data_IF_315827744915
#
_entry.id   IF_315827744915
#
_cell.length_a   1.000
_cell.length_b   1.000
_cell.length_c   1.000
_cell.angle_alpha   90.00
_cell.angle_beta   90.00
_cell.angle_gamma   90.00
#
_symmetry.space_group_name_H-M   'P 1'
#
loop_
_entity.id
_entity.type
_entity.pdbx_description
1 polymer ?
#
# COMPACT_ATOMS: atom_id res chain seq x y z
N UNK A 1 -5.92 -11.91 -17.54
CA UNK A 1 -5.58 -12.38 -16.71
C UNK A 1 -4.07 -12.56 -17.33
N UNK A 2 -3.67 -13.59 -18.35
CA UNK A 2 -2.41 -13.54 -18.45
C UNK A 2 -1.80 -12.12 -19.01
N UNK A 3 -2.19 -11.11 -20.02
CA UNK A 3 -1.79 -9.80 -20.00
C UNK A 3 -1.22 -9.13 -18.36
N UNK A 4 -1.93 -9.33 -17.34
CA UNK A 4 -1.64 -9.05 -16.35
C UNK A 4 -1.14 -9.17 -15.51
N UNK A 5 -0.63 -10.74 -15.74
CA UNK A 5 0.52 -11.71 -14.86
C UNK A 5 1.89 -10.72 -16.09
N UNK A 6 1.75 -10.92 -17.33
CA UNK A 6 3.03 -10.50 -18.16
C UNK A 6 3.23 -8.83 -17.99
N UNK A 7 1.98 -7.63 -17.70
CA UNK A 7 2.66 -6.32 -17.10
C UNK A 7 3.01 -6.04 -15.40
N UNK A 8 2.42 -7.55 -14.46
CA UNK A 8 3.27 -7.68 -13.60
C UNK A 8 5.16 -7.83 -13.30
N UNK A 9 5.20 -8.78 -14.36
CA UNK A 9 6.67 -9.49 -14.44
C UNK A 9 7.30 -8.14 -15.18
N UNK A 10 7.08 -7.60 -16.29
CA UNK A 10 7.62 -6.56 -16.90
C UNK A 10 8.21 -5.26 -16.16
N UNK A 11 6.74 -4.78 -15.01
CA UNK A 11 6.96 -3.41 -14.24
C UNK A 11 8.09 -4.48 -13.34
N UNK A 12 8.03 -5.65 -12.59
CA UNK A 12 8.88 -6.08 -11.88
C UNK A 12 10.10 -6.39 -12.33
N UNK A 13 10.69 -6.50 -13.72
CA UNK A 13 12.02 -6.61 -14.31
C UNK A 13 12.65 -5.02 -14.50
N UNK A 14 11.28 -3.90 -14.66
CA UNK A 14 11.94 -2.68 -14.74
C UNK A 14 12.13 -2.10 -13.59
N UNK A 15 11.64 -2.43 -12.63
CA UNK A 15 12.12 -2.18 -10.55
C UNK A 15 12.99 -2.69 -10.59
N UNK A 16 13.54 -4.03 -10.80
CA UNK A 16 14.83 -4.28 -10.74
C UNK A 16 16.28 -3.43 -10.64
N UNK A 17 15.89 -2.55 -12.03
CA UNK A 17 16.85 -2.29 -12.75
C UNK A 17 17.01 -1.02 -11.74
N UNK A 18 16.06 -0.39 -12.07
CA UNK A 18 15.90 0.49 -11.27
C UNK A 18 16.62 0.76 -9.97
N UNK A 19 16.23 0.01 -9.32
CA UNK A 19 17.18 -0.33 -7.94
C UNK A 19 18.60 -0.89 -8.26
N UNK A 20 19.02 -1.60 -9.10
CA UNK A 20 20.32 -1.66 -9.30
C UNK A 20 20.89 -0.42 -9.77
N UNK A 21 20.79 0.36 -10.44
CA UNK A 21 21.23 1.41 -11.27
C UNK A 21 21.19 2.60 -9.82
N UNK A 22 20.67 2.72 -9.32
CA UNK A 22 20.28 3.07 -7.74
C UNK A 22 21.59 2.75 -6.63
N UNK A 23 21.84 1.72 -7.25
CA UNK A 23 22.79 0.79 -5.94
C UNK A 23 22.09 0.34 -4.64
N UNK A 24 20.61 0.69 -5.08
CA UNK A 24 19.63 -0.35 -3.57
C UNK A 24 19.40 -1.79 -3.90
N UNK A 25 19.50 -2.47 -3.19
CA UNK A 25 19.39 -3.67 -2.69
C UNK A 25 18.32 -4.07 -3.86
N UNK A 26 18.48 -5.52 -4.57
CA UNK A 26 17.35 -5.87 -5.02
C UNK A 26 17.21 -7.54 -4.77
N UNK A 27 17.49 -7.39 -3.49
CA UNK A 27 17.52 -9.31 -2.18
C UNK A 27 15.81 -9.08 -2.33
N UNK A 28 14.90 -10.55 -1.76
CA UNK A 28 13.89 -10.66 -2.03
C UNK A 28 13.57 -10.16 -0.46
N UNK A 29 12.29 -10.08 -0.24
CA UNK A 29 11.32 -10.35 1.40
C UNK A 29 10.77 -11.83 1.33
N UNK A 30 10.34 -12.59 1.65
CA UNK A 30 9.87 -13.35 2.22
C UNK A 30 8.85 -13.84 1.17
N UNK A 31 7.65 -12.58 0.84
CA UNK A 31 7.31 -12.82 -0.15
C UNK A 31 7.21 -12.63 -1.94
N UNK A 32 8.97 -12.70 -2.22
CA UNK A 32 9.57 -12.83 -3.13
C UNK A 32 9.28 -11.02 -3.74
N UNK A 33 8.73 -10.32 -3.11
CA UNK A 33 9.43 -8.47 -3.28
C UNK A 33 10.57 -8.56 -3.00
N UNK A 34 11.13 -7.11 -3.96
CA UNK A 34 12.24 -6.19 -3.30
C UNK A 34 12.83 -5.29 -2.23
N UNK A 35 13.00 -6.11 -1.29
CA UNK A 35 13.28 -5.05 0.26
C UNK A 35 14.75 -4.15 0.03
N UNK A 36 14.49 -3.41 -0.54
CA UNK A 36 15.52 -2.15 -0.39
C UNK A 36 15.42 -1.14 0.82
N UNK A 37 16.78 -0.94 1.64
CA UNK A 37 16.74 -0.09 2.70
C UNK A 37 16.19 1.22 2.36
N UNK A 38 14.69 1.63 2.18
CA UNK A 38 13.95 2.73 1.79
C UNK A 38 13.34 3.32 3.19
N UNK A 39 13.85 4.20 4.01
CA UNK A 39 12.97 4.27 5.20
C UNK A 39 11.76 5.04 4.74
N UNK A 40 11.98 6.13 3.86
CA UNK A 40 10.39 7.08 3.17
C UNK A 40 9.79 6.28 2.04
N UNK A 41 8.47 5.89 2.82
CA UNK A 41 7.13 4.93 1.49
C UNK A 41 7.10 5.81 0.12
N UNK A 42 6.47 7.16 0.18
CA UNK A 42 7.00 7.79 -0.64
C UNK A 42 7.95 8.12 -1.34
N UNK A 43 8.97 7.48 -1.67
CA UNK A 43 10.37 6.89 -2.40
C UNK A 43 10.23 5.86 -3.08
N UNK A 44 9.35 5.01 -2.23
CA UNK A 44 9.44 3.48 -2.46
C UNK A 44 8.22 3.92 -3.97
N UNK A 45 7.20 4.43 -3.97
CA UNK A 45 5.77 4.71 -4.67
C UNK A 45 6.56 5.53 -5.79
N UNK A 46 7.89 6.39 -5.71
CA UNK A 46 8.07 6.99 -6.92
C UNK A 46 8.17 6.30 -7.90
N UNK A 47 9.35 5.39 -6.84
CA UNK A 47 10.10 3.93 -7.60
C UNK A 47 8.94 3.04 -8.60
N UNK A 48 8.25 3.04 -7.71
CA UNK A 48 6.89 2.46 -8.46
C UNK A 48 6.27 2.83 -10.02
N UNK A 49 6.17 3.98 -10.03
CA UNK A 49 5.52 4.51 -10.93
C UNK A 49 6.08 4.74 -12.08
N UNK A 50 7.54 5.33 -11.93
CA UNK A 50 8.90 5.11 -12.95
C UNK A 50 8.91 3.79 -13.45
N UNK A 51 8.74 2.48 -12.49
CA UNK A 51 9.04 1.22 -13.34
C UNK A 51 7.86 0.93 -13.87
N UNK A 52 6.69 1.52 -13.47
CA UNK A 52 5.54 1.43 -14.48
C UNK A 52 5.79 1.77 -15.67
N UNK A 53 6.08 2.76 -16.07
CA UNK A 53 6.45 3.77 -16.58
C UNK A 53 7.84 3.30 -17.62
N UNK A 54 8.44 2.57 -17.37
CA UNK A 54 9.92 2.01 -18.13
C UNK A 54 9.40 0.75 -18.58
N UNK A 55 8.65 0.13 -17.99
CA UNK A 55 8.09 -1.19 -18.61
C UNK A 55 6.90 -1.23 -20.06
N UNK A 56 6.64 0.56 -20.18
CA UNK A 56 5.83 0.99 -21.35
C UNK A 56 4.39 0.76 -20.80
N UNK A 57 3.97 1.06 -19.56
CA UNK A 57 2.51 1.44 -19.47
C UNK A 57 2.13 2.70 -18.41
N UNK A 58 1.42 2.71 -18.52
CA UNK A 58 0.89 4.19 -17.74
C UNK A 58 0.22 3.62 -16.36
N UNK A 59 0.95 4.55 -15.69
CA UNK A 59 0.59 4.38 -14.39
C UNK A 59 -0.96 4.93 -13.94
N UNK A 60 -1.71 4.38 -13.43
CA UNK A 60 -3.38 4.67 -12.87
C UNK A 60 -4.09 3.82 -13.39
N UNK A 61 -5.49 4.19 -13.21
CA UNK A 61 -6.75 3.67 -13.11
C UNK A 61 -7.03 2.64 -14.56
N UNK A 62 -6.60 3.48 -15.70
CA UNK A 62 -6.72 3.23 -17.28
C UNK A 62 -5.51 2.10 -17.26
N UNK A 63 -4.40 1.68 -16.39
CA UNK A 63 -3.16 0.95 -16.78
C UNK A 63 -2.74 0.11 -15.81
N UNK A 64 -1.78 0.24 -15.19
CA UNK A 64 -1.28 -0.26 -13.46
C UNK A 64 -1.40 0.70 -12.92
N UNK A 65 -2.01 -0.17 -12.04
CA UNK A 65 -2.12 0.84 -10.03
C UNK A 65 -1.61 0.35 -9.13
N UNK A 66 -1.17 0.73 -7.91
CA UNK A 66 -0.31 0.42 -6.74
C UNK A 66 -1.79 0.30 -6.29
N UNK A 67 -1.64 -1.13 -5.38
CA UNK A 67 -1.82 -1.87 -4.34
C UNK A 67 -1.20 -1.96 -2.93
N UNK A 68 -1.33 -1.48 -2.36
CA UNK A 68 -0.70 -1.20 -0.67
C UNK A 68 -0.86 -2.01 0.16
N UNK A 69 -0.62 -2.95 0.59
CA UNK A 69 -0.80 -3.67 1.95
C UNK A 69 0.63 -2.81 2.72
N UNK A 70 0.13 -2.45 4.30
CA UNK A 70 0.94 -1.76 5.50
C UNK A 70 0.91 -2.98 6.40
N UNK A 71 0.58 -3.46 6.29
CA UNK A 71 0.60 -4.59 7.65
C UNK A 71 0.73 -3.86 9.12
N UNK A 72 -0.28 -2.70 8.93
CA UNK A 72 0.06 -1.84 9.89
C UNK A 72 -0.06 -2.33 11.69
N UNK A 73 -0.11 -3.29 11.75
CA UNK A 73 0.07 -4.46 12.93
C UNK A 73 1.02 -4.19 13.45
N UNK A 74 1.90 -4.43 12.43
CA UNK A 74 3.60 -4.83 12.39
C UNK A 74 4.76 -3.55 12.99
N UNK A 75 3.88 -2.00 13.14
CA UNK A 75 4.15 -0.99 13.27
C UNK A 75 3.38 -0.29 14.31
N UNK A 76 2.46 -0.94 14.49
CA UNK A 76 1.99 -0.40 15.83
C UNK A 76 2.42 -0.39 17.27
N UNK A 77 2.56 0.75 17.82
CA UNK A 77 2.88 0.39 19.49
C UNK A 77 2.21 0.47 20.41
N UNK A 78 2.70 -0.30 21.71
CA UNK A 78 1.64 -0.97 22.93
C UNK A 78 1.21 0.59 23.35
N UNK A 79 1.54 2.01 23.07
CA UNK A 79 0.47 2.98 23.29
C UNK A 79 -0.41 3.16 22.38
N UNK A 80 -0.72 2.97 21.20
CA UNK A 80 -1.55 2.61 19.92
C UNK A 80 -1.39 3.55 18.91
N UNK A 81 0.04 4.33 19.18
CA UNK A 81 0.54 4.86 17.87
C UNK A 81 1.30 4.05 16.90
N UNK A 82 1.45 4.77 15.71
CA UNK A 82 2.25 4.33 14.51
C UNK A 82 3.47 4.66 14.20
N UNK A 83 4.67 3.99 13.94
CA UNK A 83 5.95 4.32 14.04
C UNK A 83 6.21 4.18 12.70
N UNK A 84 6.24 5.21 11.93
CA UNK A 84 6.20 5.45 10.60
C UNK A 84 7.91 6.27 10.16
N UNK A 85 8.76 5.30 9.24
CA UNK A 85 9.60 6.65 9.10
C UNK A 85 10.46 7.39 10.65
N UNK A 86 10.68 6.61 11.58
CA UNK A 86 11.01 7.08 13.10
C UNK A 86 10.20 8.21 13.64
N UNK A 87 9.00 8.48 12.88
CA UNK A 87 8.16 9.27 13.05
C UNK A 87 6.90 8.65 13.99
N UNK A 88 6.51 9.06 15.14
CA UNK A 88 5.26 8.52 16.12
C UNK A 88 3.90 9.23 15.67
N UNK A 89 3.12 8.63 14.88
CA UNK A 89 1.61 9.05 14.17
C UNK A 89 0.12 8.59 15.27
N UNK A 90 -0.52 9.12 15.41
CA UNK A 90 -1.81 8.68 15.68
C UNK A 90 -2.39 7.97 14.59
N UNK A 91 -3.66 7.54 14.68
CA UNK A 91 -4.42 6.82 14.02
C UNK A 91 -4.62 8.40 12.64
N UNK A 92 -5.10 8.93 13.09
CA UNK A 92 -5.35 10.36 12.61
C UNK A 92 -4.87 10.67 11.32
N UNK A 93 -3.24 10.76 12.28
CA UNK A 93 -2.47 11.20 11.42
C UNK A 93 -1.91 10.48 9.90
N UNK A 94 -1.44 8.98 10.81
CA UNK A 94 -1.27 7.69 9.62
C UNK A 94 -2.71 8.07 8.30
N UNK A 95 -3.74 8.02 9.09
CA UNK A 95 -5.23 8.28 8.01
C UNK A 95 -5.02 9.77 6.88
N UNK A 96 -4.15 10.65 7.57
CA UNK A 96 -4.36 11.94 6.55
C UNK A 96 -2.54 11.77 5.94
N UNK A 97 -1.76 10.69 5.97
CA UNK A 97 -0.72 10.57 4.98
C UNK A 97 -0.77 9.70 4.33
N UNK A 98 -2.01 9.00 4.46
CA UNK A 98 -2.63 7.96 3.34
C UNK A 98 -3.52 8.91 2.20
N UNK A 99 -4.32 9.90 2.64
CA UNK A 99 -4.88 10.67 1.97
C UNK A 99 -3.79 11.46 1.41
N UNK A 100 -3.08 12.12 1.32
CA UNK A 100 -1.90 12.42 0.71
C UNK A 100 -1.48 11.63 -0.40
N UNK A 101 -0.83 10.31 0.41
CA UNK A 101 -0.10 9.51 -0.82
C UNK A 101 -1.46 8.74 -1.87
N UNK A 102 -2.72 8.49 -1.59
CA UNK A 102 -3.97 8.62 -2.78
C UNK A 102 -3.94 9.66 -3.69
N UNK A 103 -4.02 10.69 -3.18
CA UNK A 103 -3.94 12.30 -3.81
C UNK A 103 -2.78 12.08 -4.80
N UNK A 104 -1.78 12.30 -4.50
CA UNK A 104 -0.36 12.55 -5.47
C UNK A 104 -0.01 10.61 -6.26
N UNK A 105 -0.67 9.95 -5.68
CA UNK A 105 -0.20 8.31 -6.45
C UNK A 105 -1.06 7.33 -6.97
N UNK A 106 -0.88 6.65 -7.90
CA UNK A 106 -2.02 5.85 -8.30
C UNK A 106 -2.45 4.62 -7.73
N UNK A 107 -3.07 5.03 -6.62
CA UNK A 107 -2.94 4.19 -5.50
C UNK A 107 -4.66 3.42 -5.69
N UNK A 108 -4.49 2.08 -5.80
CA UNK A 108 -6.11 2.09 -5.86
C UNK A 108 -6.53 1.03 -4.66
N UNK A 109 -5.91 0.42 -3.90
CA UNK A 109 -6.80 -0.35 -2.90
C UNK A 109 -5.45 -0.08 -2.06
N UNK A 110 -5.99 -0.10 -0.12
CA UNK A 110 -5.02 -0.06 0.97
C UNK A 110 -5.62 -1.05 1.69
N UNK A 111 -4.87 -2.05 1.90
CA UNK A 111 -4.47 -3.49 2.81
C UNK A 111 -4.31 -3.10 4.13
N UNK A 112 -4.93 -3.26 5.32
CA UNK A 112 -4.15 -3.26 7.00
C UNK A 112 -3.81 -2.23 6.51
N UNK A 113 -4.35 -1.06 6.85
CA UNK A 113 -3.82 0.66 6.66
C UNK A 113 -4.07 1.26 8.08
N UNK A 114 -4.76 0.43 8.84
CA UNK A 114 -4.64 -0.13 10.24
C UNK A 114 -4.62 -0.66 11.22
N UNK A 115 -4.06 -0.94 11.97
CA UNK A 115 -4.08 -2.07 13.18
C UNK A 115 -5.35 -2.73 13.55
N UNK A 116 -5.04 -4.11 13.44
CA UNK A 116 -6.72 -5.08 13.51
C UNK A 116 -7.56 -4.74 14.38
N UNK A 117 -6.75 -3.90 15.79
CA UNK A 117 -8.08 -3.40 17.27
C UNK A 117 -8.17 -2.13 16.94
N UNK A 118 -7.45 -1.50 15.74
CA UNK A 118 -7.98 0.04 15.69
C UNK A 118 -9.34 0.44 15.34
N UNK A 119 -10.71 0.05 15.85
CA UNK A 119 -11.94 0.48 15.23
C UNK A 119 -12.40 1.45 15.05
N UNK A 120 -11.96 2.55 15.97
CA UNK A 120 -12.60 3.79 15.59
C UNK A 120 -11.62 4.38 14.87
N UNK A 121 -10.13 3.85 14.40
CA UNK A 121 -9.25 4.45 13.59
C UNK A 121 -10.27 3.93 12.15
N UNK A 122 -10.50 2.44 11.81
CA UNK A 122 -11.13 1.33 11.01
C UNK A 122 -12.60 2.78 10.27
N UNK A 123 -12.84 3.18 11.11
CA UNK A 123 -14.37 3.72 10.66
C UNK A 123 -13.94 5.16 10.42
N UNK A 124 -12.82 5.70 11.00
CA UNK A 124 -12.46 7.07 10.09
C UNK A 124 -11.70 7.40 8.87
N UNK A 125 -10.85 5.95 8.93
CA UNK A 125 -10.27 5.55 7.48
C UNK A 125 -11.21 5.49 6.71
N UNK A 126 -12.17 4.78 6.75
CA UNK A 126 -13.63 4.15 5.81
C UNK A 126 -14.47 5.57 5.07
N UNK A 127 -14.59 6.55 6.31
CA UNK A 127 -14.98 7.75 6.34
C UNK A 127 -14.42 8.67 5.62
N UNK A 128 -12.90 8.83 5.57
CA UNK A 128 -11.80 9.36 4.85
C UNK A 128 -11.73 9.47 3.08
N UNK A 129 -11.35 8.01 3.56
CA UNK A 129 -10.87 6.96 1.94
C UNK A 129 -11.62 5.97 1.22
N UNK A 130 -12.47 5.47 1.60
CA UNK A 130 -13.47 4.70 1.17
C UNK A 130 -13.90 4.69 -0.28
N UNK A 131 -14.49 6.26 -0.52
CA UNK A 131 -15.02 6.87 -1.99
C UNK A 131 -14.53 6.71 -2.82
N UNK A 132 -12.58 7.01 -2.60
CA UNK A 132 -11.37 6.74 -3.52
C UNK A 132 -10.78 5.51 -3.91
N UNK A 133 -10.52 4.72 -2.95
CA UNK A 133 -9.72 3.75 -2.83
C UNK A 133 -10.42 2.41 -2.15
N UNK A 134 -10.19 1.09 -2.54
CA UNK A 134 -10.84 0.05 -1.97
C UNK A 134 -10.15 0.02 -0.71
N UNK A 135 -10.78 -0.37 0.25
CA UNK A 135 -9.86 -0.90 1.66
C UNK A 135 -9.76 -1.99 1.84
N UNK A 136 -9.60 -3.04 2.81
CA UNK A 136 -8.80 -3.86 2.58
C UNK A 136 -8.45 -4.43 3.80
N UNK A 137 -8.72 -5.43 4.64
CA UNK A 137 -9.02 -5.80 5.80
C UNK A 137 -8.40 -6.98 6.17
N UNK A 138 -7.33 -7.50 5.82
CA UNK A 138 -7.19 -8.95 6.43
C UNK A 138 -6.90 -9.40 7.78
N UNK A 139 -5.93 -9.19 8.72
CA UNK A 139 -5.48 -9.35 9.98
C UNK A 139 -7.05 -8.39 10.53
N UNK A 140 -7.80 -8.18 10.00
CA UNK A 140 -9.55 -7.40 11.04
C UNK A 140 -10.53 -8.31 10.78
N UNK A 141 -10.35 -9.56 9.91
CA UNK A 141 -11.69 -10.58 9.52
C UNK A 141 -11.73 -11.32 10.39
N UNK A 142 -10.82 -11.20 11.43
CA UNK A 142 -11.17 -12.50 12.61
C UNK A 142 -12.46 -13.06 13.46
N UNK A 143 -13.42 -11.45 12.93
CA UNK A 143 -15.01 -11.77 13.53
C UNK A 143 -15.36 -11.88 12.50
N UNK A 144 -15.29 -12.09 11.10
CA UNK A 144 -16.19 -12.15 10.45
C UNK A 144 -17.04 -11.10 9.66
N UNK A 145 -16.68 -9.89 10.02
CA UNK A 145 -17.22 -8.67 10.11
C UNK A 145 -17.38 -8.33 8.84
N UNK A 146 -18.26 -7.79 7.97
CA UNK A 146 -18.30 -7.43 6.76
C UNK A 146 -17.84 -5.68 6.83
N UNK A 147 -16.61 -5.57 6.06
CA UNK A 147 -16.49 -4.00 5.97
C UNK A 147 -16.82 -3.45 4.66
N UNK A 148 -17.23 -2.46 4.18
CA UNK A 148 -17.85 -2.16 3.12
C UNK A 148 -16.56 -1.08 2.73
N UNK A 149 -16.38 -2.13 1.43
CA UNK A 149 -15.68 -1.11 0.68
C UNK A 149 -16.21 -0.76 -0.76
N UNK A 150 -16.08 0.44 -1.02
CA UNK A 150 -16.33 1.32 -2.20
C UNK A 150 -16.79 0.18 -3.45
N UNK A 151 -17.73 -0.05 -3.86
CA UNK A 151 -18.51 -1.05 -4.80
C UNK A 151 -18.72 -2.33 -4.28
N UNK A 152 -18.50 -1.98 -3.28
CA UNK A 152 -19.14 -3.96 -2.84
C UNK A 152 -18.75 -4.12 -1.35
N UNK A 153 -18.87 -5.60 -0.57
CA UNK A 153 -18.52 -6.05 0.49
C UNK A 153 -17.51 -7.07 0.41
N UNK A 154 -16.32 -6.58 1.09
CA UNK A 154 -15.37 -8.06 0.84
C UNK A 154 -15.66 -8.90 2.34
N UNK A 155 -15.82 -10.32 2.44
CA UNK A 155 -16.04 -11.08 2.96
C UNK A 155 -14.66 -12.13 3.51
N UNK A 156 -13.96 -12.00 3.69
CA UNK A 156 -12.65 -12.78 4.16
C UNK A 156 -13.21 -13.88 5.33
#
# INVERSE_FOLDING_TARGET
>A
MAEAVRAGAEVYAALRRELADRKLSTGLGDEGGFAPEITEPEEVLRLLVQAINDAGYRAGRDGVSIALDLAASEFRQPDGRYLVASVLLSSGDLIERLARITAEFPVHSIEDGLGENDDDGWIALTARLGAAVELVGDDNSLTGTLIPVAGGWLMM
#
